data_IF_336917481592
#
_entry.id   IF_336917481592
#
_cell.length_a   1.000
_cell.length_b   1.000
_cell.length_c   1.000
_cell.angle_alpha   90.00
_cell.angle_beta   90.00
_cell.angle_gamma   90.00
#
_symmetry.space_group_name_H-M   'P 1'
#
loop_
_entity.id
_entity.type
_entity.pdbx_description
1 polymer ?
#
# COMPACT_ATOMS: atom_id res chain seq x y z
N UNK A 1 -17.12 6.57 0.68
CA UNK A 1 -15.71 5.99 0.48
C UNK A 1 -15.03 7.02 -0.22
N UNK A 2 -13.75 7.15 -0.19
CA UNK A 2 -13.14 8.13 -1.57
C UNK A 2 -11.68 7.27 -1.53
N UNK A 3 -11.33 6.95 -3.17
CA UNK A 3 -10.09 6.20 -3.10
C UNK A 3 -9.22 7.54 -3.25
N UNK A 4 -7.92 6.60 -2.74
CA UNK A 4 -6.67 7.38 -2.93
C UNK A 4 -5.05 6.62 -3.35
N UNK A 5 -4.42 7.26 -4.02
CA UNK A 5 -2.87 6.42 -4.46
C UNK A 5 -2.02 6.99 -3.32
N UNK A 6 -1.43 6.16 -3.05
CA UNK A 6 -0.43 5.65 -2.27
C UNK A 6 0.74 5.71 -2.64
N UNK A 7 1.90 6.26 -2.99
CA UNK A 7 3.05 6.20 -2.82
C UNK A 7 3.80 6.04 -2.01
N UNK A 8 4.81 4.56 -1.77
CA UNK A 8 6.07 4.40 -0.81
C UNK A 8 7.17 4.38 -1.61
N UNK A 9 8.30 4.31 -0.53
CA UNK A 9 9.92 4.26 -1.24
C UNK A 9 10.31 3.70 -0.91
N UNK A 10 11.29 3.06 -0.62
CA UNK A 10 12.37 1.88 -0.30
C UNK A 10 13.04 3.09 1.09
N UNK A 11 13.20 3.24 1.79
CA UNK A 11 13.18 3.89 3.16
C UNK A 11 15.31 3.40 3.14
N UNK A 12 15.65 3.82 4.67
CA UNK A 12 17.39 4.10 4.46
C UNK A 12 17.77 2.72 5.13
N UNK A 13 16.83 1.98 5.85
CA UNK A 13 17.36 0.67 6.15
C UNK A 13 16.97 -0.45 5.00
N UNK A 14 16.77 -0.05 3.56
CA UNK A 14 16.64 -1.16 3.00
C UNK A 14 17.89 -1.77 2.24
N UNK A 15 18.09 -2.68 2.27
CA UNK A 15 19.00 -3.41 1.75
C UNK A 15 18.83 -3.90 0.67
N UNK A 16 19.79 -2.96 -0.09
CA UNK A 16 19.69 -3.18 -1.75
C UNK A 16 20.67 -4.69 -2.19
N UNK A 17 21.32 -5.25 -1.61
CA UNK A 17 22.15 -6.51 -1.64
C UNK A 17 20.80 -7.62 -1.87
N UNK A 18 20.07 -7.71 -0.75
CA UNK A 18 18.72 -8.60 -0.98
C UNK A 18 17.51 -7.92 -1.86
N UNK A 19 16.81 -9.33 -1.80
CA UNK A 19 15.75 -9.30 -2.93
C UNK A 19 14.37 -8.48 -1.94
N UNK A 20 13.74 -8.13 -2.19
CA UNK A 20 12.00 -7.57 -1.90
C UNK A 20 11.40 -8.95 -0.75
N UNK A 21 11.59 -10.19 -0.75
CA UNK A 21 11.41 -11.08 -0.16
C UNK A 21 12.46 -11.86 1.11
N UNK A 22 13.22 -11.29 0.80
CA UNK A 22 14.52 -11.37 1.55
C UNK A 22 15.00 -10.68 2.71
N UNK A 23 14.67 -9.30 2.38
CA UNK A 23 14.19 -8.06 3.78
C UNK A 23 13.99 -8.33 5.33
N UNK A 24 14.61 -8.11 6.04
CA UNK A 24 14.28 -8.14 7.20
C UNK A 24 12.43 -8.04 7.88
N UNK A 25 11.98 -8.96 8.25
CA UNK A 25 10.51 -8.80 8.72
C UNK A 25 9.47 -9.19 7.51
N UNK A 26 10.48 -9.32 6.37
CA UNK A 26 9.56 -9.72 5.30
C UNK A 26 7.91 -10.84 5.64
N UNK A 27 7.93 -12.00 6.17
CA UNK A 27 6.73 -12.71 6.77
C UNK A 27 5.38 -11.46 7.50
N UNK A 28 6.03 -10.71 8.17
CA UNK A 28 5.38 -10.12 9.08
C UNK A 28 4.83 -8.80 7.90
N UNK A 29 5.46 -8.34 7.74
CA UNK A 29 5.45 -7.24 6.69
C UNK A 29 3.86 -7.58 5.41
N UNK A 30 4.39 -8.15 4.75
CA UNK A 30 3.42 -9.15 4.13
C UNK A 30 2.26 -9.56 4.42
N UNK A 31 2.46 -10.17 5.98
CA UNK A 31 0.80 -10.90 6.22
C UNK A 31 -0.07 -9.61 6.55
N UNK A 32 0.59 -8.25 7.10
CA UNK A 32 -0.17 -7.28 7.44
C UNK A 32 -0.77 -6.43 6.45
N UNK A 33 0.07 -6.91 4.96
CA UNK A 33 -0.58 -6.24 4.03
C UNK A 33 -1.61 -6.88 2.73
N UNK A 34 -1.80 -8.40 2.95
CA UNK A 34 -2.27 -8.88 2.83
C UNK A 34 -3.77 -8.54 3.41
N UNK A 35 -3.97 -8.76 5.22
CA UNK A 35 -4.54 -8.57 5.64
C UNK A 35 -5.62 -7.41 5.06
N UNK A 36 -4.84 -6.03 5.34
CA UNK A 36 -5.39 -4.46 4.58
C UNK A 36 -6.11 -5.28 3.03
N UNK A 37 -5.39 -5.70 2.20
CA UNK A 37 -6.34 -5.91 1.08
C UNK A 37 -7.43 -7.16 1.22
N UNK A 38 -7.72 -8.19 2.19
CA UNK A 38 -8.53 -9.04 2.22
C UNK A 38 -9.51 -8.51 2.84
N UNK A 39 -9.48 -7.57 4.08
CA UNK A 39 -10.13 -6.57 4.14
C UNK A 39 -10.80 -5.33 3.19
N UNK A 40 -9.95 -5.22 2.36
CA UNK A 40 -10.88 -4.52 1.55
C UNK A 40 -10.50 -3.15 0.87
N UNK A 41 -9.55 -2.29 2.04
CA UNK A 41 -8.71 -1.32 2.23
C UNK A 41 -7.90 -0.88 1.04
N UNK A 42 -6.88 -2.10 0.91
CA UNK A 42 -5.79 -2.24 -0.57
C UNK A 42 -7.03 -2.49 -1.53
N UNK A 43 -6.94 -2.01 -2.60
CA UNK A 43 -7.80 -2.50 -3.99
C UNK A 43 -6.62 -3.03 -4.69
N UNK A 44 -5.27 -2.51 -5.42
CA UNK A 44 -4.27 -2.70 -5.64
C UNK A 44 -3.15 -2.51 -5.18
N UNK A 45 -2.11 -2.59 -5.55
CA UNK A 45 -0.89 -2.66 -5.31
C UNK A 45 0.12 -3.26 -5.58
N UNK A 46 1.20 -2.96 -5.47
CA UNK A 46 2.70 -3.07 -6.03
C UNK A 46 3.66 -2.25 -6.24
N UNK A 47 4.86 -2.98 -6.78
CA UNK A 47 6.31 -2.20 -7.17
C UNK A 47 5.75 -1.47 -8.26
N UNK A 48 6.45 0.01 -8.46
CA UNK A 48 6.22 0.79 -9.64
C UNK A 48 7.98 1.81 -9.64
N UNK A 49 8.54 1.29 -11.16
CA UNK A 49 9.74 1.63 -11.04
C UNK A 49 10.90 0.77 -10.45
N UNK A 50 12.16 1.17 -9.44
CA UNK A 50 12.79 0.19 -9.20
C UNK A 50 12.80 0.48 -7.67
N UNK A 51 12.11 1.28 -7.12
CA UNK A 51 12.53 1.40 -5.28
C UNK A 51 11.06 2.35 -4.94
N UNK A 52 9.72 2.68 -5.59
CA UNK A 52 8.62 2.50 -5.14
C UNK A 52 7.50 1.68 -5.08
N UNK A 53 6.39 1.69 -4.48
CA UNK A 53 5.62 0.90 -4.25
C UNK A 53 4.00 2.01 -4.45
N UNK A 54 3.60 1.53 -5.33
CA UNK A 54 2.33 2.07 -5.50
C UNK A 54 1.00 1.33 -4.61
N UNK A 55 0.00 2.19 -3.94
CA UNK A 55 -1.47 1.27 -3.33
C UNK A 55 -2.57 2.32 -4.27
N UNK A 56 -3.43 1.80 -4.47
CA UNK A 56 -4.27 2.70 -4.60
C UNK A 56 -5.90 1.79 -3.37
N UNK A 57 -6.43 2.45 -2.20
CA UNK A 57 -6.48 2.21 -1.09
C UNK A 57 -7.83 3.14 -0.99
N UNK A 58 -8.82 2.25 -0.47
CA UNK A 58 -10.40 3.29 -0.10
C UNK A 58 -10.38 3.61 1.66
N UNK A 59 -10.44 5.22 1.75
CA UNK A 59 -10.57 5.62 3.08
C UNK A 59 -12.03 6.94 2.67
N UNK A 60 -12.08 7.37 4.24
CA UNK A 60 -13.03 8.55 4.09
C UNK A 60 -12.35 9.54 4.26
N UNK A 61 -10.64 9.67 4.62
CA UNK A 61 -10.19 10.90 4.52
C UNK A 61 -8.56 10.56 4.47
N UNK A 62 -7.21 11.30 4.39
CA UNK A 62 -6.13 10.89 4.08
C UNK A 62 -5.64 10.75 5.28
N UNK A 63 -5.95 11.03 6.62
CA UNK A 63 -5.21 10.61 7.73
C UNK A 63 -5.58 9.09 7.84
N UNK A 64 -6.67 8.44 8.07
CA UNK A 64 -7.17 6.95 7.76
C UNK A 64 -6.13 6.54 6.57
N UNK A 65 -5.96 6.66 5.53
CA UNK A 65 -4.53 5.98 5.16
C UNK A 65 -3.46 6.09 5.88
N UNK A 66 -3.28 6.35 6.29
CA UNK A 66 -1.89 6.75 7.19
C UNK A 66 -1.76 5.79 8.75
N UNK A 67 -2.61 6.43 9.46
CA UNK A 67 -3.14 5.50 10.10
C UNK A 67 -3.49 3.92 10.14
N UNK A 68 -4.44 3.70 9.33
CA UNK A 68 -4.06 2.13 8.85
C UNK A 68 -3.12 1.47 8.22
N UNK A 69 -2.08 2.60 7.85
CA UNK A 69 -0.41 1.69 7.36
C UNK A 69 0.50 1.44 8.73
N UNK A 70 0.03 2.67 9.55
CA UNK A 70 1.18 2.74 10.56
C UNK A 70 1.64 1.55 11.21
N UNK A 71 1.19 0.48 11.59
CA UNK A 71 0.87 -1.10 12.17
C UNK A 71 2.19 -1.89 11.22
N UNK A 72 1.82 -1.08 10.02
CA UNK A 72 3.04 -2.26 9.24
C UNK A 72 4.65 -2.11 9.56
N UNK A 73 5.41 -3.54 9.95
CA UNK A 73 6.30 -3.08 10.30
C UNK A 73 7.91 -2.94 10.32
N UNK A 74 7.33 -2.81 8.32
CA UNK A 74 8.51 -1.97 7.97
C UNK A 74 8.26 -0.86 7.81
N UNK A 75 7.88 0.08 8.41
CA UNK A 75 7.80 1.49 8.50
C UNK A 75 8.61 2.03 9.54
N UNK A 76 8.53 1.89 10.52
CA UNK A 76 9.58 2.06 12.16
C UNK A 76 10.99 1.47 11.33
N UNK A 77 10.76 0.60 10.78
CA UNK A 77 12.30 0.04 10.79
C UNK A 77 12.83 0.86 9.48
N UNK A 78 12.48 1.51 8.83
CA UNK A 78 12.77 2.49 7.42
C UNK A 78 12.86 1.82 6.74
N UNK A 79 12.14 0.10 6.42
CA UNK A 79 12.27 -0.28 5.02
C UNK A 79 11.52 0.21 4.21
N UNK A 80 10.15 0.76 4.44
CA UNK A 80 9.22 1.83 3.52
C UNK A 80 8.88 2.94 4.21
N UNK A 81 8.62 4.32 3.26
CA UNK A 81 8.10 5.57 3.66
C UNK A 81 7.12 5.78 3.05
N UNK A 82 6.46 6.39 3.34
CA UNK A 82 5.13 7.38 2.82
C UNK A 82 5.27 8.23 1.83
N UNK A 83 5.20 8.65 0.82
CA UNK A 83 5.80 9.75 0.24
C UNK A 83 4.70 10.74 -0.53
N UNK A 84 3.63 10.09 -0.90
CA UNK A 84 2.44 10.80 -0.77
C UNK A 84 1.22 10.11 -0.59
N UNK A 85 0.10 10.76 -0.15
CA UNK A 85 -1.46 10.42 -0.31
C UNK A 85 -2.07 10.67 -1.02
N UNK A 86 -2.54 10.59 -1.58
CA UNK A 86 -3.59 11.60 -3.23
C UNK A 86 -4.84 11.44 -3.30
N UNK A 87 -5.81 11.73 -3.19
CA UNK A 87 -6.91 11.72 -3.88
C UNK A 87 -7.13 11.59 -4.91
N UNK A 88 -8.08 10.01 -5.36
CA UNK A 88 -8.18 9.89 -6.69
C UNK A 88 -9.05 9.81 -7.34
N UNK A 89 -9.32 10.73 -9.00
CA UNK A 89 -11.07 10.42 -8.93
C UNK A 89 -10.83 9.53 -10.41
N UNK A 90 -11.16 8.66 -10.36
CA UNK A 90 -10.77 7.36 -11.16
C UNK A 90 -11.91 7.91 -12.58
N UNK A 91 -11.70 8.13 -13.86
CA UNK A 91 -12.55 8.50 -14.85
C UNK A 91 -13.24 7.51 -15.51
N UNK A 92 -11.57 7.01 -16.07
CA UNK A 92 -11.76 5.55 -16.86
C UNK A 92 -11.84 4.08 -16.10
N UNK A 93 -12.57 2.97 -16.46
CA UNK A 93 -12.61 2.20 -16.09
C UNK A 93 -13.33 1.97 -14.75
N UNK A 94 -14.08 2.87 -14.08
CA UNK A 94 -14.69 2.83 -12.92
C UNK A 94 -15.10 1.80 -12.43
N UNK A 95 -16.07 0.68 -13.76
CA UNK A 95 -16.95 -0.46 -13.39
C UNK A 95 -15.82 -1.23 -13.17
N UNK A 96 -14.93 -1.37 -13.45
CA UNK A 96 -13.69 -2.65 -12.99
C UNK A 96 -13.42 -1.92 -11.19
N UNK A 97 -13.01 -1.06 -11.30
CA UNK A 97 -12.78 -0.48 -10.14
C UNK A 97 -13.78 -0.57 -8.58
N UNK A 98 -15.01 -0.75 -9.26
CA UNK A 98 -16.13 -1.08 -8.47
C UNK A 98 -16.74 -2.37 -8.21
N UNK A 99 -15.87 -3.11 -9.43
CA UNK A 99 -16.30 -4.46 -9.31
C UNK A 99 -15.04 -5.60 -8.20
N UNK A 100 -14.05 -4.61 -8.33
CA UNK A 100 -13.04 -4.63 -7.66
C UNK A 100 -13.10 -4.57 -5.77
N UNK A 101 -13.81 -3.52 -5.51
CA UNK A 101 -14.50 -3.33 -4.21
C UNK A 101 -15.57 -3.76 -4.00
N UNK A 102 -16.36 -4.44 -4.57
CA UNK A 102 -17.31 -5.46 -4.81
C UNK A 102 -17.11 -6.85 -4.14
N UNK A 103 -16.16 -7.23 -4.72
CA UNK A 103 -15.49 -8.54 -4.49
C UNK A 103 -15.60 -8.79 -3.02
N UNK A 104 -15.40 -10.40 -2.61
CA UNK A 104 -15.44 -10.55 -1.45
C UNK A 104 -13.68 -10.68 -0.88
N UNK A 105 -13.32 -10.49 0.23
CA UNK A 105 -11.68 -9.86 0.19
C UNK A 105 -11.04 -11.45 0.39
#
# INVERSE_FOLDING_TARGET
>A
MRTFVLIRERGPSWDDARGLREQDAWDEHAAFMEGLADEGFILLGGPIGEDRVMHVVVADGEQEVYDRLAPDPWEPMGLLRNVSVERWHALLGKTALDDLRASPG
#
